data_IF_009999318654
#
_entry.id   IF_009999318654
#
_cell.length_a   1.000
_cell.length_b   1.000
_cell.length_c   1.000
_cell.angle_alpha   90.00
_cell.angle_beta   90.00
_cell.angle_gamma   90.00
#
_symmetry.space_group_name_H-M   'P 1'
#
loop_
_entity.id
_entity.type
_entity.pdbx_description
1 polymer ?
#
# COMPACT_ATOMS: atom_id res chain seq x y z
N UNK A 1 -4.80 -6.98 24.31
CA UNK A 1 -4.39 -8.34 23.74
C UNK A 1 -4.41 -7.45 22.46
N UNK A 2 -3.49 -7.84 21.03
CA UNK A 2 -3.68 -7.31 19.73
C UNK A 2 -4.35 -7.43 19.17
N UNK A 3 -4.96 -7.29 18.27
CA UNK A 3 -6.08 -7.68 16.82
C UNK A 3 -4.90 -8.01 16.27
N UNK A 4 -5.65 -8.70 15.55
CA UNK A 4 -4.54 -9.43 14.09
C UNK A 4 -5.08 -8.90 12.90
N UNK A 5 -4.50 -7.93 11.98
CA UNK A 5 -5.12 -7.52 10.57
C UNK A 5 -4.40 -7.57 9.69
N UNK A 6 -5.21 -8.27 8.27
CA UNK A 6 -4.23 -8.69 7.55
C UNK A 6 -3.60 -7.35 6.76
N UNK A 7 -4.57 -6.34 6.35
CA UNK A 7 -4.31 -4.85 6.16
C UNK A 7 -4.94 -3.55 6.57
N UNK A 8 -3.92 -2.69 6.08
CA UNK A 8 -3.94 -1.30 6.31
C UNK A 8 -4.49 -0.28 5.37
N UNK A 9 -5.98 -0.92 5.15
CA UNK A 9 -6.44 0.35 3.85
C UNK A 9 -8.45 0.51 3.83
N UNK A 10 -8.83 1.22 2.82
CA UNK A 10 -10.28 1.78 2.51
C UNK A 10 -10.46 1.41 1.62
N UNK A 11 -11.68 0.85 1.01
CA UNK A 11 -12.26 1.15 -0.43
C UNK A 11 -13.49 2.27 -0.32
N UNK A 12 -13.75 2.74 -1.47
CA UNK A 12 -14.46 4.24 -1.17
C UNK A 12 -14.88 3.45 -2.91
N UNK A 13 -16.03 4.06 -2.64
CA UNK A 13 -17.27 3.53 -3.97
C UNK A 13 -16.93 5.26 -4.36
N UNK A 14 -16.74 5.10 -5.70
CA UNK A 14 -16.74 6.52 -6.13
C UNK A 14 -18.45 6.81 -6.98
N UNK A 15 -18.87 8.28 -6.82
CA UNK A 15 -20.18 8.59 -7.33
C UNK A 15 -20.12 8.40 -8.77
N UNK A 16 -20.79 8.41 -9.27
CA UNK A 16 -21.11 8.87 -11.36
C UNK A 16 -20.27 9.81 -11.64
N UNK A 17 -20.80 10.71 -11.14
CA UNK A 17 -20.19 12.14 -11.78
C UNK A 17 -18.80 12.17 -11.36
N UNK A 18 -17.92 11.28 -10.71
CA UNK A 18 -16.40 11.64 -10.14
C UNK A 18 -15.69 11.13 -11.54
N UNK A 19 -15.00 11.91 -11.72
CA UNK A 19 -14.22 11.51 -12.88
C UNK A 19 -12.48 11.61 -12.53
N UNK A 20 -11.76 10.16 -12.79
CA UNK A 20 -10.51 10.14 -12.14
C UNK A 20 -9.52 10.39 -13.29
N UNK A 21 -8.72 11.38 -12.93
CA UNK A 21 -7.76 11.85 -13.52
C UNK A 21 -6.57 11.27 -13.69
N UNK A 22 -5.44 11.51 -14.43
CA UNK A 22 -4.24 10.79 -14.56
C UNK A 22 -3.15 11.81 -13.96
N UNK A 23 -1.78 11.07 -13.77
CA UNK A 23 -0.51 11.47 -13.13
C UNK A 23 0.39 10.11 -13.80
N UNK A 24 1.22 10.18 -12.41
CA UNK A 24 2.40 9.54 -12.95
C UNK A 24 2.24 8.27 -12.44
N UNK A 25 1.69 7.62 -11.73
CA UNK A 25 0.77 6.44 -10.87
C UNK A 25 0.31 5.51 -12.14
N UNK A 26 1.03 4.24 -12.30
CA UNK A 26 0.09 3.25 -13.09
C UNK A 26 -1.25 2.95 -12.58
N UNK A 27 -1.90 2.96 -14.07
CA UNK A 27 -3.56 2.69 -13.56
C UNK A 27 -4.03 1.47 -13.33
N UNK A 28 -3.04 0.30 -13.48
CA UNK A 28 -3.44 -1.16 -12.91
C UNK A 28 -2.38 -1.66 -11.60
N UNK A 29 -2.77 -2.71 -11.68
CA UNK A 29 -2.16 -3.23 -10.48
C UNK A 29 -1.54 -4.45 -10.56
N UNK A 30 -0.68 -4.75 -9.94
CA UNK A 30 0.33 -6.14 -10.16
C UNK A 30 -0.13 -6.82 -8.83
N UNK A 31 -0.40 -8.34 -9.06
CA UNK A 31 -0.85 -8.80 -7.88
C UNK A 31 0.59 -9.83 -7.84
N UNK A 32 1.58 -9.51 -8.59
CA UNK A 32 2.58 -10.70 -7.88
C UNK A 32 3.74 -9.80 -6.70
N UNK A 33 4.00 -10.94 -5.89
CA UNK A 33 4.56 -9.83 -5.03
C UNK A 33 6.15 -9.36 -5.05
N UNK A 34 6.27 -8.14 -4.46
CA UNK A 34 7.32 -7.48 -4.49
C UNK A 34 8.38 -8.95 -3.99
N UNK A 35 9.67 -8.79 -4.34
CA UNK A 35 10.91 -9.58 -3.88
C UNK A 35 12.03 -8.46 -3.55
N UNK A 36 12.74 -8.96 -2.43
CA UNK A 36 13.80 -8.18 -1.30
C UNK A 36 15.16 -7.60 -2.69
N UNK A 37 14.56 -6.38 -2.62
CA UNK A 37 15.77 -5.39 -3.05
C UNK A 37 15.51 -4.99 -4.79
N UNK A 38 13.71 -5.28 -5.00
CA UNK A 38 13.01 -4.93 -6.13
C UNK A 38 12.67 -3.34 -5.53
N UNK A 39 13.54 -2.42 -6.90
CA UNK A 39 12.87 -0.67 -6.69
C UNK A 39 11.30 -0.63 -6.40
N UNK A 40 10.88 0.01 -5.95
CA UNK A 40 9.50 0.71 -5.74
C UNK A 40 9.42 2.00 -5.75
N UNK A 41 8.53 2.90 -6.17
CA UNK A 41 8.23 3.85 -6.11
C UNK A 41 7.15 4.63 -5.39
N UNK A 42 6.54 5.96 -4.93
CA UNK A 42 5.71 6.02 -4.74
C UNK A 42 5.11 8.01 -4.74
N UNK A 43 4.50 8.33 -5.03
CA UNK A 43 4.05 9.54 -5.43
C UNK A 43 3.30 10.11 -4.17
N UNK A 44 3.50 10.75 -3.11
CA UNK A 44 3.09 11.35 -2.02
C UNK A 44 2.98 12.59 -1.90
N UNK A 45 1.42 12.96 -1.32
CA UNK A 45 1.21 14.52 -1.03
C UNK A 45 2.00 15.27 -0.62
N UNK A 46 3.03 14.66 0.30
CA UNK A 46 4.32 15.84 0.95
C UNK A 46 5.42 15.41 0.54
N UNK A 47 5.86 14.54 -0.18
CA UNK A 47 7.37 14.06 -0.69
C UNK A 47 7.35 14.50 -1.63
N UNK A 48 6.50 14.10 -2.93
CA UNK A 48 6.12 13.73 -4.31
C UNK A 48 7.09 12.54 -4.83
N UNK A 49 7.95 12.37 -5.49
CA UNK A 49 7.85 10.82 -6.16
C UNK A 49 8.89 11.05 -4.99
N UNK A 50 9.46 9.03 -4.55
CA UNK A 50 10.23 9.05 -3.84
C UNK A 50 10.57 7.22 -4.53
N UNK A 51 11.71 6.84 -4.70
CA UNK A 51 11.95 5.72 -4.78
C UNK A 51 12.98 4.93 -3.73
N UNK A 52 13.16 3.76 -3.60
CA UNK A 52 13.84 2.99 -3.04
C UNK A 52 13.81 1.03 -3.03
N UNK A 53 14.67 0.83 -2.29
CA UNK A 53 14.57 -0.63 -2.55
C UNK A 53 13.51 -1.72 -1.58
N UNK A 54 12.95 -2.81 -2.07
CA UNK A 54 12.32 -3.58 -0.81
C UNK A 54 13.31 -4.24 0.07
N UNK A 55 13.18 -3.91 1.24
CA UNK A 55 13.74 -4.42 1.87
C UNK A 55 13.11 -6.03 2.75
N UNK A 56 11.97 -6.34 2.90
CA UNK A 56 11.73 -7.08 3.32
C UNK A 56 9.65 -7.19 2.84
N UNK A 57 9.62 -8.30 1.91
CA UNK A 57 8.07 -8.39 1.39
C UNK A 57 7.25 -8.84 2.27
N UNK A 58 7.84 -9.31 3.51
CA UNK A 58 6.77 -10.04 4.41
C UNK A 58 7.04 -9.69 6.09
N UNK A 59 6.80 -8.64 6.94
CA UNK A 59 7.03 -7.76 7.99
C UNK A 59 5.51 -8.11 8.64
N UNK A 60 5.76 -7.82 9.90
CA UNK A 60 4.94 -7.59 11.02
C UNK A 60 4.61 -6.10 11.40
N UNK A 61 3.51 -5.31 11.21
CA UNK A 61 3.95 -3.73 11.57
C UNK A 61 2.77 -3.80 12.96
N UNK A 62 3.36 -3.19 14.07
CA UNK A 62 1.95 -2.92 14.86
C UNK A 62 1.70 -1.15 14.57
N UNK A 63 0.03 -1.49 14.60
CA UNK A 63 -0.44 0.23 14.07
C UNK A 63 -1.00 0.46 15.17
N UNK A 64 -0.61 1.53 15.87
CA UNK A 64 -0.87 2.32 17.18
C UNK A 64 -1.72 3.83 16.85
N UNK A 65 -2.38 4.43 17.30
CA UNK A 65 -3.39 5.48 17.34
C UNK A 65 -4.68 4.87 17.80
N UNK A 66 -5.06 3.70 18.29
CA UNK A 66 -6.22 2.76 18.88
C UNK A 66 -6.45 2.80 20.10
N UNK A 67 -7.58 2.23 20.86
CA UNK A 67 -7.41 1.69 22.31
C UNK A 67 -5.86 0.91 22.10
N UNK A 68 -6.63 -0.27 21.16
CA UNK A 68 -6.63 -1.90 21.37
C UNK A 68 -4.97 -1.58 20.07
N UNK A 69 -3.97 -1.94 20.19
CA UNK A 69 -2.98 -1.93 19.00
C UNK A 69 -3.06 -2.64 17.95
N UNK A 70 -3.20 -2.98 16.45
CA UNK A 70 -3.60 -3.55 15.66
C UNK A 70 -2.30 -4.26 15.02
N UNK A 71 -2.16 -5.70 14.78
CA UNK A 71 -0.69 -6.43 14.07
C UNK A 71 -1.19 -6.05 12.93
N UNK A 72 -0.57 -5.68 11.13
CA UNK A 72 -1.04 -5.64 10.12
C UNK A 72 0.09 -6.36 9.41
N UNK A 73 0.15 -6.99 8.46
CA UNK A 73 1.20 -8.07 7.68
C UNK A 73 1.65 -6.68 6.79
N UNK A 74 2.74 -6.55 6.32
CA UNK A 74 3.00 -5.21 4.90
C UNK A 74 4.60 -5.52 4.52
N UNK A 75 4.46 -4.97 3.56
CA UNK A 75 6.20 -5.14 3.01
C UNK A 75 7.00 -3.62 3.29
N UNK A 76 7.95 -4.09 3.68
CA UNK A 76 9.20 -2.74 3.72
C UNK A 76 9.82 -2.09 2.91
N UNK A 77 10.70 -1.17 2.59
CA UNK A 77 11.12 -0.38 1.67
C UNK A 77 11.48 0.69 2.23
N UNK A 78 12.63 0.95 1.42
CA UNK A 78 13.46 2.07 1.87
C UNK A 78 12.83 3.32 0.79
N UNK A 79 11.96 4.06 1.49
CA UNK A 79 10.89 4.77 0.91
C UNK A 79 11.16 6.47 1.18
N UNK A 80 11.56 6.31 2.66
CA UNK A 80 11.49 7.58 3.55
C UNK A 80 10.80 8.60 3.52
N UNK A 81 9.53 8.19 3.45
CA UNK A 81 7.97 8.75 3.61
C UNK A 81 7.96 9.63 4.60
N UNK A 82 7.25 10.50 4.89
CA UNK A 82 7.39 11.09 5.59
C UNK A 82 5.50 11.29 6.23
N UNK A 83 5.07 11.91 7.01
CA UNK A 83 3.83 12.06 7.99
C UNK A 83 3.10 13.10 6.69
N UNK A 84 1.86 12.41 5.84
CA UNK A 84 1.21 12.89 4.90
C UNK A 84 0.83 11.89 3.79
N UNK A 85 1.93 11.42 3.50
CA UNK A 85 2.13 10.67 2.72
C UNK A 85 1.51 9.52 2.64
N UNK A 86 0.94 9.11 3.52
CA UNK A 86 0.21 7.87 3.82
C UNK A 86 -1.09 7.32 2.93
N UNK A 87 -1.32 6.03 2.32
CA UNK A 87 -2.64 6.06 1.24
C UNK A 87 -2.30 6.67 -0.28
N UNK A 88 -0.65 7.01 -0.46
CA UNK A 88 -0.20 6.87 -2.01
C UNK A 88 -0.33 5.70 -2.08
N UNK A 89 0.10 5.25 -3.57
CA UNK A 89 -0.05 4.02 -4.08
C UNK A 89 1.60 3.49 -4.79
N UNK A 90 2.13 2.80 -4.23
CA UNK A 90 3.69 1.96 -3.80
C UNK A 90 3.42 1.37 -5.73
N UNK A 91 4.20 1.81 -6.71
CA UNK A 91 3.99 0.65 -7.98
C UNK A 91 5.59 0.51 -8.27
N UNK A 92 5.90 -0.22 -9.10
CA UNK A 92 7.16 -0.63 -9.93
C UNK A 92 6.75 -0.33 -11.38
N UNK A 93 7.56 -1.09 -12.25
CA UNK A 93 7.37 -1.63 -13.89
C UNK A 93 6.12 -2.23 -13.63
N UNK A 94 5.50 -3.24 -13.02
CA UNK A 94 4.10 -3.50 -13.50
C UNK A 94 3.38 -2.80 -13.13
N UNK A 95 3.20 -2.19 -12.37
CA UNK A 95 2.12 -1.61 -11.60
C UNK A 95 1.49 -1.21 -10.59
N UNK A 96 0.40 -0.92 -10.03
CA UNK A 96 0.56 -0.44 -8.45
C UNK A 96 0.74 -1.82 -7.58
N UNK A 97 1.74 -2.14 -6.86
CA UNK A 97 2.07 -3.32 -5.80
C UNK A 97 1.86 -3.01 -4.62
N UNK A 98 1.09 -1.77 -3.82
CA UNK A 98 0.64 -1.56 -2.57
C UNK A 98 0.42 -0.25 -2.30
N UNK A 99 -0.21 -0.34 -0.72
CA UNK A 99 -0.88 0.96 -0.50
C UNK A 99 0.51 1.63 0.38
N UNK A 100 1.19 2.89 0.99
CA UNK A 100 1.54 3.13 1.91
C UNK A 100 0.89 3.87 2.86
N UNK A 101 1.55 2.83 3.96
CA UNK A 101 1.00 2.94 5.29
C UNK A 101 1.61 3.29 6.50
N UNK A 102 3.18 3.32 6.43
CA UNK A 102 3.88 4.11 7.46
C UNK A 102 5.23 3.66 7.27
N UNK A 103 5.82 4.68 8.22
CA UNK A 103 7.09 4.71 8.23
C UNK A 103 7.69 5.30 9.64
N UNK A 104 9.12 5.16 9.67
CA UNK A 104 10.09 6.00 10.41
C UNK A 104 11.77 4.87 9.89
N UNK A 105 12.74 5.94 10.65
CA UNK A 105 14.43 5.56 10.46
C UNK A 105 14.57 5.22 8.69
N UNK A 106 13.60 5.95 7.72
CA UNK A 106 13.91 5.96 6.62
C UNK A 106 13.14 4.90 5.57
N UNK A 107 13.02 3.99 6.77
CA UNK A 107 11.89 2.75 6.13
C UNK A 107 10.65 3.08 6.35
N UNK A 108 10.14 2.99 5.25
CA UNK A 108 8.58 2.91 4.90
C UNK A 108 7.75 1.59 4.67
N UNK A 109 6.72 1.06 5.78
CA UNK A 109 5.84 -0.05 5.12
C UNK A 109 4.68 0.46 4.20
N UNK A 110 4.27 -0.62 3.22
CA UNK A 110 3.41 -0.68 2.62
C UNK A 110 2.52 -2.04 2.72
N UNK A 111 1.22 -1.50 2.56
CA UNK A 111 0.29 -2.59 2.49
C UNK A 111 0.55 -3.89 0.66
N UNK A 112 0.97 -4.70 0.39
CA UNK A 112 0.83 -5.45 -0.90
C UNK A 112 -0.79 -5.08 -1.12
N UNK A 113 -0.86 -4.99 -2.50
CA UNK A 113 -1.80 -4.94 -3.37
C UNK A 113 -3.14 -6.53 -3.25
N UNK A 114 -1.97 -7.30 -3.51
CA UNK A 114 -2.24 -8.58 -3.27
C UNK A 114 -3.27 -9.03 -1.93
N UNK A 115 -2.66 -8.45 -0.95
CA UNK A 115 -3.15 -8.51 0.12
C UNK A 115 -5.07 -7.93 0.27
N UNK A 116 -4.94 -7.04 -0.02
CA UNK A 116 -6.13 -5.89 -0.23
C UNK A 116 -7.08 -6.84 -1.28
N UNK A 117 -6.75 -7.22 -2.46
CA UNK A 117 -7.55 -8.04 -3.44
C UNK A 117 -8.34 -9.81 -2.64
N UNK A 118 -7.27 -9.60 -2.00
CA UNK A 118 -7.85 -11.25 -1.44
C UNK A 118 -8.85 -10.86 -0.39
N UNK A 119 -8.69 -10.01 0.22
CA UNK A 119 -9.91 -9.25 1.56
C UNK A 119 -10.87 -9.12 0.95
N UNK A 120 -10.81 -8.20 -0.03
CA UNK A 120 -12.09 -7.21 -0.72
C UNK A 120 -12.46 -8.48 -1.39
N UNK A 121 -12.08 -9.17 -2.32
CA UNK A 121 -12.63 -10.18 -2.80
C UNK A 121 -13.19 -10.93 -2.42
N UNK A 122 -13.30 -11.50 -1.01
CA UNK A 122 -14.23 -12.65 0.00
C UNK A 122 -15.16 -11.69 0.57
N UNK A 123 -15.42 -10.63 0.37
CA UNK A 123 -16.50 -9.08 0.84
C UNK A 123 -17.69 -8.48 -0.20
N UNK A 124 -16.82 -8.46 -0.87
CA UNK A 124 -17.28 -7.95 -2.16
C UNK A 124 -17.51 -8.43 -3.52
N UNK A 125 -18.64 -9.15 -3.75
CA UNK A 125 -18.67 -10.20 -4.76
C UNK A 125 -18.82 -9.22 -6.10
N UNK A 126 -17.73 -9.33 -7.01
CA UNK A 126 -18.00 -8.88 -8.08
C UNK A 126 -16.32 -8.11 -8.07
N UNK A 127 -15.90 -7.84 -7.49
CA UNK A 127 -14.55 -6.95 -7.04
C UNK A 127 -13.19 -7.17 -7.91
N UNK A 128 -13.26 -6.57 -8.29
CA UNK A 128 -11.91 -6.70 -9.24
C UNK A 128 -10.93 -5.87 -9.08
N UNK A 129 -9.35 -5.89 -9.49
CA UNK A 129 -8.44 -5.05 -9.70
C UNK A 129 -7.93 -5.37 -10.74
N UNK A 130 -7.42 -4.20 -11.61
CA UNK A 130 -7.55 -3.98 -12.75
C UNK A 130 -6.00 -4.08 -12.80
N UNK A 131 -5.87 -5.18 -13.79
CA UNK A 131 -4.11 -6.04 -13.71
C UNK A 131 -3.57 -5.74 -15.15
#
# INVERSE_FOLDING_TARGET
SAQFWIADYAVIRLNRNVRVGHNDVPHHASLRPVKTGERVCFHGTKSGIKCGKVLNPNVTAIMRGSLIPRIVFVSSARLRAISGDSGAAVYNKRGVVGILSGGGDGNTSFVPIKNIYDRVGSLLPGFAIRD
#
